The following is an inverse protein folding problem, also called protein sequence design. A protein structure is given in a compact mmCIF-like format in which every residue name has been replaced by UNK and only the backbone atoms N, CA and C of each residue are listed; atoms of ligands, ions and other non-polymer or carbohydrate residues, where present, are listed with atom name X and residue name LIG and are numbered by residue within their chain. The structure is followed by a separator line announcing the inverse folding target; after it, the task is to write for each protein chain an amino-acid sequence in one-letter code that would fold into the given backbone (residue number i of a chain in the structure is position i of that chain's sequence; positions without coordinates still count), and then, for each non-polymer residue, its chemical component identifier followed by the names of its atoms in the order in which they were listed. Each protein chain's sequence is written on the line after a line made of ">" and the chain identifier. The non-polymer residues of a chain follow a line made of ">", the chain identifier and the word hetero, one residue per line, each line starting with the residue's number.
data_IF_609120542459
#
_entry.id   IF_609120542459
#
_cell.length_a   1.000
_cell.length_b   1.000
_cell.length_c   1.000
_cell.angle_alpha   90.00
_cell.angle_beta   90.00
_cell.angle_gamma   90.00
#
_symmetry.space_group_name_H-M   'P 1'
#
loop_
_entity.id
_entity.type
_entity.pdbx_description
1 polymer ?
#
# COMPACT_ATOMS: atom_id res chain seq x y z
N UNK A 1 -4.30 9.87 -27.24
CA UNK A 1 -5.36 11.15 -27.69
C UNK A 1 -5.33 11.99 -26.59
N UNK A 2 -6.10 12.92 -27.22
CA UNK A 2 -6.18 14.48 -25.83
C UNK A 2 -7.53 14.35 -25.16
N UNK A 3 -7.61 14.01 -23.54
CA UNK A 3 -8.78 13.66 -23.07
C UNK A 3 -9.63 15.09 -23.43
N UNK A 4 -11.22 15.12 -23.68
CA UNK A 4 -11.96 16.22 -23.91
C UNK A 4 -12.09 17.05 -22.40
N UNK A 5 -12.34 18.18 -22.74
CA UNK A 5 -12.34 19.06 -21.36
C UNK A 5 -13.32 18.74 -20.29
N UNK A 6 -14.81 18.46 -20.63
CA UNK A 6 -15.66 17.88 -19.94
C UNK A 6 -15.56 16.84 -19.17
N UNK A 7 -14.67 15.88 -19.52
CA UNK A 7 -13.98 14.81 -18.46
C UNK A 7 -13.13 15.36 -17.28
N UNK A 8 -12.06 16.08 -17.98
CA UNK A 8 -11.24 16.76 -16.99
C UNK A 8 -11.91 17.77 -16.12
N UNK A 9 -13.00 18.72 -16.06
CA UNK A 9 -13.79 19.05 -15.61
C UNK A 9 -14.65 17.90 -14.28
N UNK A 10 -15.10 17.01 -15.04
CA UNK A 10 -16.22 15.83 -14.03
C UNK A 10 -14.94 15.45 -12.66
N UNK A 11 -14.31 14.54 -13.87
CA UNK A 11 -12.69 14.51 -12.80
C UNK A 11 -11.81 15.50 -11.89
N UNK A 12 -12.26 16.87 -12.16
CA UNK A 12 -11.43 17.87 -10.73
C UNK A 12 -12.71 17.76 -9.93
N UNK A 13 -13.82 18.14 -9.98
CA UNK A 13 -14.66 18.02 -9.49
C UNK A 13 -15.65 16.60 -8.77
N UNK A 14 -15.13 15.50 -9.18
CA UNK A 14 -15.24 14.40 -8.47
C UNK A 14 -13.95 14.22 -7.27
N UNK A 15 -12.67 14.38 -7.85
CA UNK A 15 -11.62 14.42 -6.87
C UNK A 15 -11.53 15.77 -5.97
N UNK A 16 -12.08 17.02 -6.17
CA UNK A 16 -12.41 17.77 -5.48
C UNK A 16 -13.10 17.68 -4.38
N UNK A 17 -14.44 16.78 -4.49
CA UNK A 17 -15.36 16.51 -3.45
C UNK A 17 -15.32 15.19 -2.64
N UNK A 18 -14.09 14.36 -3.25
CA UNK A 18 -13.44 13.40 -1.99
C UNK A 18 -12.53 14.10 -1.29
N UNK A 19 -11.63 15.08 -1.60
CA UNK A 19 -10.62 15.62 -0.66
C UNK A 19 -11.68 16.83 0.62
N UNK A 20 -12.84 17.45 -0.32
CA UNK A 20 -13.78 17.53 0.56
C UNK A 20 -14.22 17.36 1.80
N UNK A 21 -14.87 15.61 1.31
CA UNK A 21 -15.38 15.25 1.99
C UNK A 21 -14.37 14.09 3.33
N UNK A 22 -12.96 13.90 3.06
CA UNK A 22 -12.36 13.22 3.73
C UNK A 22 -11.41 14.85 4.02
N UNK A 23 -11.79 15.78 4.05
CA UNK A 23 -10.82 17.17 4.89
C UNK A 23 -12.08 17.43 5.99
N UNK A 24 -13.59 17.10 5.41
CA UNK A 24 -14.91 17.40 6.68
C UNK A 24 -14.44 15.93 7.41
N UNK A 25 -14.63 14.89 7.39
CA UNK A 25 -14.34 13.91 7.81
C UNK A 25 -12.58 14.33 9.26
N UNK A 26 -11.69 14.62 8.74
CA UNK A 26 -10.65 14.69 9.65
C UNK A 26 -10.81 15.80 10.31
N UNK A 27 -11.44 16.60 10.00
CA UNK A 27 -11.61 17.65 11.41
C UNK A 27 -13.00 17.20 11.93
N UNK A 28 -13.34 16.82 11.54
CA UNK A 28 -14.62 16.05 12.50
C UNK A 28 -14.50 15.00 13.27
N UNK A 29 -13.20 14.60 13.21
CA UNK A 29 -12.40 13.52 14.19
C UNK A 29 -13.21 12.17 13.86
N UNK A 30 -13.50 11.81 12.38
CA UNK A 30 -14.35 10.79 12.18
C UNK A 30 -14.05 9.74 11.02
N UNK A 31 -13.02 9.65 10.82
CA UNK A 31 -11.81 9.08 9.80
C UNK A 31 -10.43 8.71 10.24
N UNK A 32 -9.16 9.04 10.75
CA UNK A 32 -7.91 8.75 11.02
C UNK A 32 -8.17 8.70 12.49
N UNK A 33 -8.03 9.43 13.44
CA UNK A 33 -8.06 9.53 15.16
C UNK A 33 -9.57 9.91 15.53
N UNK A 34 -10.29 9.48 17.01
CA UNK A 34 -11.16 10.31 17.33
C UNK A 34 -10.70 11.77 17.74
N UNK A 35 -11.49 12.68 18.76
CA UNK A 35 -11.26 13.41 19.54
C UNK A 35 -10.13 13.86 20.48
N UNK A 36 -10.07 12.38 21.15
CA UNK A 36 -8.90 12.37 22.06
C UNK A 36 -7.69 12.22 21.27
N UNK A 37 -7.49 11.78 19.95
CA UNK A 37 -6.61 10.96 19.06
C UNK A 37 -6.00 9.74 19.42
N UNK A 38 -6.94 8.75 19.83
CA UNK A 38 -7.58 7.48 19.88
C UNK A 38 -7.29 7.36 18.25
N UNK A 39 -6.39 5.81 17.53
CA UNK A 39 -6.56 5.99 16.39
C UNK A 39 -7.91 5.27 16.20
N UNK A 40 -9.01 5.39 15.00
CA UNK A 40 -10.22 4.43 14.21
C UNK A 40 -9.62 3.21 13.76
N UNK A 41 -10.23 2.78 13.58
CA UNK A 41 -10.20 1.03 12.74
C UNK A 41 -10.00 1.48 11.50
N UNK A 42 -9.12 1.74 10.48
CA UNK A 42 -8.79 1.79 9.07
C UNK A 42 -7.56 0.75 8.98
N UNK A 43 -7.61 0.11 7.83
CA UNK A 43 -6.59 -1.11 7.68
C UNK A 43 -5.32 -0.49 8.31
N UNK A 44 -4.67 0.52 7.58
CA UNK A 44 -3.41 1.53 8.28
C UNK A 44 -3.08 1.20 9.51
N UNK A 45 -3.94 1.26 10.29
CA UNK A 45 -4.05 0.76 12.13
C UNK A 45 -2.94 -0.51 12.04
N UNK A 46 -3.17 -2.01 11.17
CA UNK A 46 -2.27 -3.19 11.02
C UNK A 46 -1.13 -2.68 10.95
N UNK A 47 -1.34 -2.11 9.97
CA UNK A 47 0.70 -1.58 9.53
C UNK A 47 1.10 -0.91 10.46
N UNK A 48 0.88 0.05 11.15
CA UNK A 48 1.09 1.26 11.98
C UNK A 48 2.03 0.31 13.40
N UNK A 49 0.54 -0.99 13.88
CA UNK A 49 0.43 -1.74 15.08
C UNK A 49 1.60 -2.72 14.85
N UNK A 50 2.20 -2.76 13.44
CA UNK A 50 3.05 -4.22 13.37
C UNK A 50 4.47 -3.39 12.96
N UNK A 51 4.24 -2.52 12.61
CA UNK A 51 5.97 -1.56 13.23
C UNK A 51 6.04 -1.33 14.65
N UNK A 52 5.07 -1.02 15.47
CA UNK A 52 5.30 -0.62 16.88
C UNK A 52 5.92 -2.02 17.82
N UNK A 53 5.14 -2.70 16.94
CA UNK A 53 5.29 -4.37 17.98
C UNK A 53 7.01 -4.64 16.84
N UNK A 54 7.49 -4.39 15.84
CA UNK A 54 8.68 -4.73 15.85
C UNK A 54 9.63 -3.78 16.11
N UNK A 55 8.75 -2.46 16.57
CA UNK A 55 10.49 -1.70 17.33
C UNK A 55 10.34 -1.83 18.63
N UNK A 56 9.77 -2.34 19.12
CA UNK A 56 9.52 -3.11 20.97
C UNK A 56 10.30 -4.37 20.59
N UNK A 57 11.19 -4.43 19.45
CA UNK A 57 12.15 -5.70 19.64
C UNK A 57 11.34 -7.33 19.48
N UNK A 58 9.84 -7.38 19.04
CA UNK A 58 8.84 -8.86 19.17
C UNK A 58 8.39 -8.70 17.61
N UNK A 59 8.70 -8.40 16.38
CA UNK A 59 8.04 -8.68 15.29
C UNK A 59 7.50 -9.83 14.74
N UNK A 60 7.98 -11.10 15.50
CA UNK A 60 6.75 -12.12 15.37
C UNK A 60 6.06 -12.13 16.30
N UNK A 61 5.34 -11.02 17.27
CA UNK A 61 4.15 -10.94 18.03
C UNK A 61 3.41 -10.22 16.91
N UNK A 62 3.69 -9.64 16.22
CA UNK A 62 2.62 -8.84 14.97
C UNK A 62 2.16 -9.89 14.00
N UNK A 63 2.27 -11.04 14.23
CA UNK A 63 1.35 -12.14 13.60
C UNK A 63 0.94 -12.78 14.51
N UNK A 64 0.79 -12.64 15.55
CA UNK A 64 -0.05 -13.41 17.12
C UNK A 64 -1.11 -12.54 17.24
N UNK A 65 -2.37 -13.13 16.57
CA UNK A 65 -3.66 -12.36 15.92
C UNK A 65 -4.43 -11.83 17.71
N UNK A 66 -4.17 -12.72 18.67
CA UNK A 66 -4.78 -12.03 20.20
C UNK A 66 -3.69 -10.91 20.25
N UNK A 67 -2.39 -10.99 20.54
CA UNK A 67 -1.60 -9.81 21.06
C UNK A 67 -1.74 -8.31 19.90
N UNK A 68 -1.75 -8.77 18.42
CA UNK A 68 -1.89 -7.70 17.95
C UNK A 68 -3.12 -7.02 18.20
N UNK A 69 -4.67 -7.52 18.31
CA UNK A 69 -5.83 -7.14 18.35
C UNK A 69 -5.79 -6.53 20.20
N UNK A 70 -4.97 -7.30 20.87
CA UNK A 70 -5.26 -6.36 22.38
C UNK A 70 -4.19 -5.36 22.23
N UNK A 71 -3.25 -5.08 21.25
CA UNK A 71 -2.10 -4.10 21.40
C UNK A 71 -3.40 -2.92 20.71
N UNK A 72 -3.75 -2.95 19.54
CA UNK A 72 -4.86 -2.21 18.64
C UNK A 72 -6.05 -1.90 19.60
N UNK A 73 -6.72 -2.30 20.53
CA UNK A 73 -7.68 -1.61 21.23
C UNK A 73 -7.00 -0.93 22.69
N UNK A 74 -5.90 -1.23 22.60
CA UNK A 74 -5.30 -0.15 24.04
C UNK A 74 -5.22 0.93 23.07
N UNK A 75 -4.73 0.63 21.76
CA UNK A 75 -4.27 2.12 21.46
C UNK A 75 -5.73 3.05 20.64
N UNK A 76 -6.89 2.57 20.58
CA UNK A 76 -8.23 2.73 20.16
C UNK A 76 -8.93 3.45 21.81
N UNK A 77 -8.22 3.06 22.92
CA UNK A 77 -9.20 3.03 23.92
C UNK A 77 -10.31 2.65 24.85
N UNK A 78 -10.41 1.54 23.65
CA UNK A 78 -12.07 0.73 23.63
C UNK A 78 -12.12 -0.43 23.20
N UNK A 79 -13.28 -1.29 24.05
CA UNK A 79 -13.00 -2.80 23.39
C UNK A 79 -13.43 -2.67 22.18
N UNK A 80 -13.27 -3.16 21.31
CA UNK A 80 -13.63 -3.46 19.51
C UNK A 80 -13.84 -4.98 19.10
N UNK A 81 -14.86 -4.93 18.65
CA UNK A 81 -14.75 -6.65 17.81
C UNK A 81 -14.78 -7.06 16.65
N UNK A 82 -14.62 -6.04 15.79
CA UNK A 82 -12.93 -6.34 14.23
C UNK A 82 -12.03 -7.05 14.56
N UNK A 83 -11.49 -7.22 13.87
CA UNK A 83 -9.88 -7.08 13.67
C UNK A 83 -9.36 -6.94 12.58
N UNK A 84 -7.86 -6.48 12.94
CA UNK A 84 -7.24 -6.00 11.78
C UNK A 84 -5.62 -6.63 11.88
N UNK A 85 -5.80 -7.56 10.98
CA UNK A 85 -4.30 -8.87 11.01
C UNK A 85 -3.56 -8.23 10.47
N UNK A 86 -1.73 -8.58 10.58
CA UNK A 86 -0.93 -8.36 10.00
C UNK A 86 -0.71 -9.62 9.12
N UNK A 87 -0.29 -9.60 7.76
CA UNK A 87 -0.74 -10.58 6.98
C UNK A 87 0.24 -10.33 5.81
N UNK A 88 1.54 -9.46 6.22
CA UNK A 88 2.49 -9.35 5.22
C UNK A 88 3.48 -10.25 5.32
N UNK A 89 4.47 -10.15 4.54
CA UNK A 89 6.02 -10.98 4.87
C UNK A 89 6.47 -10.21 5.59
N UNK A 90 7.66 -10.74 6.53
CA UNK A 90 8.40 -9.81 7.51
C UNK A 90 9.35 -8.76 6.79
N UNK A 91 9.85 -8.67 5.36
CA UNK A 91 10.47 -7.50 4.68
C UNK A 91 9.53 -6.68 4.53
N UNK A 92 8.00 -6.29 4.74
CA UNK A 92 7.24 -4.84 4.83
C UNK A 92 7.58 -4.55 6.15
N UNK A 93 7.97 -4.97 7.42
CA UNK A 93 8.43 -4.37 8.43
C UNK A 93 9.11 -3.23 8.02
N UNK A 94 10.13 -3.41 6.82
CA UNK A 94 11.19 -1.88 6.74
C UNK A 94 10.21 -0.86 5.66
N UNK A 95 8.80 -1.04 5.86
CA UNK A 95 7.79 0.26 5.18
C UNK A 95 7.36 0.51 6.71
N UNK A 96 6.71 -0.86 7.48
CA UNK A 96 6.19 -0.46 8.57
C UNK A 96 6.88 0.51 10.14
N UNK A 97 7.94 0.21 9.88
CA UNK A 97 9.02 0.52 10.97
C UNK A 97 8.92 2.45 10.65
N UNK A 98 9.62 2.34 10.12
CA UNK A 98 9.48 3.67 9.74
C UNK A 98 8.43 4.70 9.88
N UNK A 99 7.17 4.03 9.37
CA UNK A 99 5.89 5.07 9.68
C UNK A 99 5.33 4.84 10.82
N UNK A 100 6.17 3.90 11.79
CA UNK A 100 5.62 3.61 13.11
C UNK A 100 6.58 4.35 14.15
N UNK A 101 7.37 5.29 13.48
CA UNK A 101 8.22 6.44 14.42
C UNK A 101 7.89 7.61 14.11
N UNK A 102 6.54 7.65 13.67
CA UNK A 102 6.07 9.04 13.84
C UNK A 102 4.57 8.92 14.23
N UNK A 103 3.84 9.58 14.45
CA UNK A 103 2.35 9.93 15.19
C UNK A 103 1.87 9.09 14.34
N UNK A 104 0.44 8.48 14.69
CA UNK A 104 -0.21 7.73 14.25
C UNK A 104 -0.99 8.56 12.80
N UNK A 105 -1.60 9.16 13.34
CA UNK A 105 -2.29 10.04 12.07
C UNK A 105 -1.28 10.99 10.84
N UNK A 106 -0.61 11.75 11.06
CA UNK A 106 0.70 11.89 10.28
C UNK A 106 1.51 10.89 9.29
N UNK A 107 1.46 9.55 9.84
CA UNK A 107 1.99 8.37 9.36
C UNK A 107 1.02 8.09 8.32
N UNK A 108 -0.25 7.98 8.91
CA UNK A 108 -1.80 7.66 7.69
C UNK A 108 -1.36 8.91 6.74
N UNK A 109 -1.25 10.06 6.89
CA UNK A 109 -1.15 11.01 5.84
C UNK A 109 -0.55 10.85 4.81
N UNK A 110 0.77 10.60 5.59
CA UNK A 110 2.30 10.67 4.77
C UNK A 110 1.94 9.26 3.56
N UNK A 111 1.45 8.47 4.73
CA UNK A 111 1.57 6.78 3.31
C UNK A 111 0.32 7.10 2.69
N UNK A 112 -1.12 7.54 2.95
CA UNK A 112 -1.97 7.92 1.50
C UNK A 112 -1.45 8.57 0.55
N UNK A 113 -0.80 9.96 1.21
CA UNK A 113 -0.55 11.28 0.07
C UNK A 113 0.81 10.86 -0.92
N UNK A 114 2.02 10.01 0.05
CA UNK A 114 3.01 9.69 -0.74
C UNK A 114 2.57 8.45 -2.17
N UNK A 115 1.82 7.50 -1.51
CA UNK A 115 1.08 6.15 -2.63
C UNK A 115 -0.19 6.83 -3.46
N UNK A 116 -0.71 7.91 -3.10
CA UNK A 116 -1.66 8.12 -4.12
C UNK A 116 -0.89 9.56 -5.13
N UNK A 117 -0.17 9.78 -4.76
CA UNK A 117 0.89 10.82 -5.74
C UNK A 117 1.73 9.78 -6.61
N UNK A 118 2.52 8.88 -6.07
CA UNK A 118 2.96 7.55 -6.90
C UNK A 118 1.71 7.26 -8.26
N UNK A 119 0.97 6.42 -7.52
CA UNK A 119 -0.21 5.87 -8.75
C UNK A 119 -0.59 7.26 -9.26
N UNK A 120 -1.02 8.53 -8.99
CA UNK A 120 -1.16 9.40 -10.11
C UNK A 120 -0.36 9.66 -11.31
N UNK A 121 1.03 9.83 -10.90
CA UNK A 121 2.37 9.84 -11.61
C UNK A 121 2.10 8.86 -12.21
N UNK A 122 2.02 7.67 -11.96
CA UNK A 122 2.30 6.33 -12.80
C UNK A 122 0.90 6.08 -13.79
N UNK A 123 -0.46 6.67 -13.34
CA UNK A 123 -0.79 6.14 -14.40
C UNK A 123 -0.61 7.54 -15.33
N UNK A 124 -0.48 8.29 -15.23
CA UNK A 124 -0.51 9.59 -16.56
C UNK A 124 0.86 8.94 -17.39
N UNK A 125 1.55 8.69 -16.82
CA UNK A 125 3.11 8.22 -17.30
C UNK A 125 2.50 7.05 -18.29
N UNK A 126 1.49 5.81 -18.10
CA UNK A 126 1.33 4.63 -18.91
C UNK A 126 0.21 5.48 -20.00
N UNK A 127 -0.64 5.94 -19.30
CA UNK A 127 -1.54 6.76 -20.47
C UNK A 127 -0.75 7.43 -21.59
N UNK A 128 0.31 7.95 -21.53
CA UNK A 128 1.02 9.01 -22.02
C UNK A 128 0.08 10.57 -22.19
N UNK A 129 -0.35 10.94 -20.79
CA UNK A 129 -1.53 12.13 -20.93
C UNK A 129 -1.21 12.23 -19.54
N UNK A 130 -1.31 13.60 -18.97
CA UNK A 130 -1.38 14.33 -18.03
C UNK A 130 -2.62 14.10 -17.57
N UNK A 131 -3.56 14.56 -17.96
CA UNK A 131 -4.77 14.48 -17.28
C UNK A 131 -5.46 13.28 -16.69
N UNK A 132 -4.74 12.08 -17.30
CA UNK A 132 -4.90 10.85 -16.26
C UNK A 132 -4.72 10.84 -14.97
N UNK A 133 -3.40 11.97 -14.94
CA UNK A 133 -4.05 11.57 -13.61
C UNK A 133 -4.98 12.50 -12.76
N UNK A 134 -5.44 13.22 -12.98
CA UNK A 134 -6.85 14.08 -12.45
C UNK A 134 -7.71 13.22 -12.53
N UNK A 135 -8.19 11.79 -13.80
CA UNK A 135 -8.91 11.00 -13.57
C UNK A 135 -8.86 9.73 -12.92
N UNK A 136 -7.49 9.62 -12.58
CA UNK A 136 -7.17 8.16 -11.73
C UNK A 136 -7.49 8.86 -9.91
N UNK A 137 -7.32 10.25 -10.00
CA UNK A 137 -7.81 10.68 -8.48
C UNK A 137 -9.34 10.64 -8.00
N UNK A 138 -9.98 10.86 -9.49
CA UNK A 138 -11.56 10.82 -9.49
C UNK A 138 -12.07 9.28 -9.47
N UNK A 139 -10.85 8.33 -9.28
CA UNK A 139 -11.38 7.23 -10.03
C UNK A 139 -11.84 6.45 -8.24
N UNK A 140 -13.13 6.02 -8.64
CA UNK A 140 -13.37 5.46 -7.06
C UNK A 140 -12.72 5.02 -6.18
N UNK A 141 -11.92 3.67 -6.67
CA UNK A 141 -10.36 2.85 -6.43
C UNK A 141 -9.66 4.00 -5.50
N UNK A 142 -9.84 5.47 -6.11
CA UNK A 142 -9.05 6.19 -5.11
C UNK A 142 -9.49 6.80 -3.85
N UNK A 143 -10.97 7.07 -4.08
CA UNK A 143 -11.28 6.93 -2.43
C UNK A 143 -11.00 5.51 -1.79
N UNK A 144 -11.57 4.06 -2.31
CA UNK A 144 -11.72 3.58 -1.56
C UNK A 144 -9.77 2.80 -1.10
N UNK A 145 -9.07 3.73 -1.53
CA UNK A 145 -7.98 3.18 -1.08
C UNK A 145 -7.56 3.95 0.30
N UNK A 146 -7.60 5.32 -0.31
CA UNK A 146 -7.21 6.11 0.23
C UNK A 146 -8.18 6.32 1.45
N UNK A 147 -9.31 5.65 1.97
CA UNK A 147 -10.47 6.08 3.47
C UNK A 147 -9.58 5.21 4.19
N UNK A 148 -9.17 3.47 3.97
CA UNK A 148 -8.70 2.64 4.98
C UNK A 148 -7.14 3.12 4.85
N UNK A 149 -6.34 3.64 4.42
CA UNK A 149 -5.18 3.65 4.05
C UNK A 149 -4.77 2.51 3.68
N UNK A 150 -5.00 1.84 2.80
CA UNK A 150 -4.93 0.64 1.87
C UNK A 150 -3.84 0.93 0.92
N UNK A 151 -3.02 -0.05 0.54
CA UNK A 151 -1.57 -0.17 0.06
C UNK A 151 -2.01 -0.37 -1.91
N UNK A 152 -3.17 -0.43 -2.00
CA UNK A 152 -3.63 -0.97 -3.47
C UNK A 152 -2.73 0.74 -4.46
N UNK A 153 -2.71 1.25 -4.04
CA UNK A 153 -1.84 2.71 -4.57
C UNK A 153 0.02 2.34 -4.63
N UNK A 154 0.47 1.61 -4.05
CA UNK A 154 1.77 0.71 -3.99
C UNK A 154 2.46 0.07 -4.72
N UNK A 155 0.76 -0.89 -4.88
CA UNK A 155 0.53 -1.99 -5.83
C UNK A 155 0.44 -1.28 -7.02
N UNK A 156 -0.22 -0.80 -7.43
CA UNK A 156 -0.89 -0.12 -9.08
C UNK A 156 0.96 0.87 -9.21
N UNK A 157 1.53 1.92 -8.51
CA UNK A 157 2.29 2.21 -8.81
C UNK A 157 4.12 1.24 -9.53
N UNK A 158 3.78 0.08 -8.28
CA UNK A 158 4.67 -1.14 -9.02
C UNK A 158 4.63 -1.44 -9.95
N UNK A 159 3.39 -2.32 -10.24
CA UNK A 159 2.49 -2.81 -11.75
C UNK A 159 2.82 -2.15 -12.47
N UNK A 160 2.50 -0.53 -12.58
CA UNK A 160 2.42 0.58 -13.59
C UNK A 160 4.06 0.84 -14.01
N UNK A 161 4.76 1.05 -12.67
CA UNK A 161 6.52 1.07 -12.84
C UNK A 161 7.06 -0.14 -14.06
N UNK A 162 6.77 -1.41 -13.84
CA UNK A 162 6.89 -2.42 -14.41
C UNK A 162 6.96 -2.26 -15.62
N UNK A 163 5.42 -2.04 -16.48
CA UNK A 163 5.21 -2.18 -17.73
C UNK A 163 5.87 -0.74 -17.81
N UNK A 164 6.03 0.25 -17.45
CA UNK A 164 6.52 1.12 -18.06
C UNK A 164 8.53 0.59 -18.30
N UNK A 165 8.71 0.00 -17.87
CA UNK A 165 9.98 -0.05 -18.31
C UNK A 165 9.87 -1.44 -18.72
N UNK A 166 9.51 -2.89 -19.01
CA UNK A 166 9.32 -3.84 -19.21
C UNK A 166 10.39 -4.40 -20.48
N UNK A 167 9.95 -3.30 -21.89
CA UNK A 167 10.80 -2.92 -22.71
C UNK A 167 12.83 -2.63 -22.30
N UNK A 168 12.49 -1.50 -21.94
CA UNK A 168 13.82 -0.36 -21.92
C UNK A 168 14.65 -1.11 -20.98
N UNK A 169 14.18 -1.59 -19.77
CA UNK A 169 15.14 -1.95 -18.42
C UNK A 169 14.35 -3.25 -17.83
N UNK A 170 13.98 -4.35 -18.79
CA UNK A 170 13.32 -5.52 -18.25
C UNK A 170 14.16 -5.83 -16.79
N UNK A 171 15.23 -5.87 -16.89
CA UNK A 171 15.45 -6.24 -14.95
C UNK A 171 14.88 -5.36 -14.31
N UNK A 172 14.75 -3.80 -14.10
CA UNK A 172 14.76 -3.36 -13.07
C UNK A 172 12.87 -3.49 -13.30
N UNK A 173 12.11 -3.89 -14.14
CA UNK A 173 10.73 -4.54 -14.84
C UNK A 173 10.54 -5.79 -13.51
N UNK A 174 11.34 -5.94 -13.72
CA UNK A 174 11.48 -7.48 -13.02
C UNK A 174 11.70 -7.13 -11.55
N UNK A 175 12.37 -6.28 -11.04
CA UNK A 175 12.77 -5.83 -9.40
C UNK A 175 11.11 -5.34 -8.95
N UNK A 176 10.64 -4.78 -9.88
CA UNK A 176 9.46 -3.87 -9.07
C UNK A 176 8.18 -4.90 -9.54
N UNK A 177 8.12 -5.85 -10.12
CA UNK A 177 6.97 -7.45 -9.57
C UNK A 177 7.25 -7.76 -8.94
N UNK A 178 8.87 -8.43 -8.77
CA UNK A 178 9.00 -9.37 -7.48
C UNK A 178 9.02 -8.73 -6.38
N UNK A 179 9.28 -7.04 -6.10
CA UNK A 179 8.45 -6.95 -4.74
C UNK A 179 7.03 -6.32 -4.19
N UNK A 180 6.19 -7.18 -5.45
CA UNK A 180 4.52 -7.24 -5.36
C UNK A 180 4.49 -8.52 -4.76
N UNK A 181 5.64 -9.63 -4.11
CA UNK A 181 5.91 -10.52 -3.69
C UNK A 181 4.81 -10.22 -2.15
N UNK A 182 5.12 -8.98 -1.83
CA UNK A 182 4.36 -8.51 -0.41
C UNK A 182 2.65 -8.81 -0.36
N UNK A 183 2.30 -9.17 -1.36
CA UNK A 183 0.86 -9.05 -2.19
C UNK A 183 0.65 -10.56 -3.40
N UNK A 184 1.07 -12.24 -2.93
CA UNK A 184 1.52 -12.91 -3.54
C UNK A 184 0.12 -13.44 -4.92
N UNK A 185 -0.78 -12.73 -4.41
CA UNK A 185 -2.29 -13.16 -5.18
C UNK A 185 -2.16 -11.86 -6.31
N UNK A 186 -1.66 -10.84 -6.37
CA UNK A 186 -1.40 -9.69 -7.43
C UNK A 186 -0.73 -10.34 -8.48
N UNK A 187 0.66 -11.62 -7.70
CA UNK A 187 1.89 -11.85 -8.49
C UNK A 187 0.96 -13.22 -9.11
N UNK A 188 0.41 -13.77 -9.23
CA UNK A 188 -0.15 -14.83 -9.69
C UNK A 188 0.03 -15.07 -11.52
N UNK A 189 -0.54 -13.82 -12.04
CA UNK A 189 -0.63 -14.09 -13.60
C UNK A 189 0.55 -13.42 -14.67
N UNK A 190 1.45 -12.58 -13.16
CA UNK A 190 2.62 -11.90 -13.93
C UNK A 190 3.81 -12.86 -14.36
N UNK A 191 4.09 -14.02 -13.85
CA UNK A 191 4.84 -15.41 -14.30
C UNK A 191 4.52 -15.55 -16.04
N UNK A 192 3.00 -16.12 -16.29
CA UNK A 192 2.48 -16.35 -16.79
C UNK A 192 2.42 -15.46 -18.25
N UNK A 193 2.45 -14.38 -18.02
CA UNK A 193 2.16 -13.13 -19.25
C UNK A 193 3.91 -12.89 -19.68
N UNK A 194 5.08 -12.92 -18.73
CA UNK A 194 6.19 -12.88 -18.44
C UNK A 194 7.01 -13.55 -19.56
N UNK A 195 6.58 -14.99 -19.46
CA UNK A 195 6.53 -16.10 -20.00
C UNK A 195 6.20 -16.06 -21.77
N UNK A 196 4.94 -15.78 -21.66
CA UNK A 196 4.17 -16.19 -23.31
C UNK A 196 4.57 -14.66 -23.80
N UNK A 197 4.66 -13.63 -23.12
CA UNK A 197 5.31 -12.43 -24.38
C UNK A 197 7.17 -12.25 -24.28
N UNK A 198 7.67 -13.45 -23.66
CA UNK A 198 9.11 -13.33 -24.40
C UNK A 198 9.91 -12.72 -23.28
N UNK A 199 9.41 -11.95 -22.53
CA UNK A 199 10.23 -11.41 -21.14
C UNK A 199 11.08 -11.82 -20.49
N UNK A 200 11.95 -13.03 -20.85
CA UNK A 200 12.69 -13.78 -19.79
C UNK A 200 13.58 -13.17 -18.87
N UNK A 201 14.48 -12.02 -19.22
CA UNK A 201 14.71 -11.25 -18.35
C UNK A 201 14.49 -10.77 -17.04
N UNK A 202 12.94 -10.03 -17.59
CA UNK A 202 11.99 -9.45 -16.44
C UNK A 202 11.85 -10.53 -15.39
N UNK A 203 11.31 -11.94 -16.15
CA UNK A 203 11.05 -13.27 -15.19
C UNK A 203 12.00 -13.63 -14.54
N UNK A 204 13.05 -13.45 -14.37
CA UNK A 204 14.31 -14.09 -13.62
C UNK A 204 14.28 -12.89 -12.47
N UNK A 205 14.80 -11.80 -13.06
CA UNK A 205 14.42 -10.03 -12.12
C UNK A 205 13.50 -10.87 -11.33
N UNK A 206 12.46 -10.55 -11.59
CA UNK A 206 11.27 -10.97 -10.62
C UNK A 206 11.28 -11.92 -9.70
N UNK A 207 11.89 -13.28 -10.54
CA UNK A 207 12.04 -14.88 -9.32
C UNK A 207 13.25 -14.35 -8.74
N UNK A 208 14.08 -13.89 -8.61
CA UNK A 208 15.63 -13.74 -8.11
C UNK A 208 15.18 -12.71 -6.93
N UNK A 209 13.99 -11.30 -7.08
CA UNK A 209 13.95 -10.52 -5.92
C UNK A 209 12.88 -11.37 -5.05
N UNK A 210 11.89 -11.96 -5.25
CA UNK A 210 10.97 -12.76 -4.95
C UNK A 210 11.81 -13.40 -4.08
N UNK A 211 12.71 -14.14 -4.26
CA UNK A 211 13.67 -15.17 -3.44
C UNK A 211 14.26 -14.60 -2.19
N UNK A 212 14.69 -13.39 -2.91
CA UNK A 212 15.89 -12.81 -1.47
C UNK A 212 14.86 -12.28 -0.83
N UNK A 213 13.32 -11.42 -1.22
CA UNK A 213 12.46 -11.18 -0.28
C UNK A 213 11.90 -12.14 0.54
N UNK A 214 11.62 -13.33 0.23
CA UNK A 214 11.98 -14.60 1.03
C UNK A 214 12.32 -15.18 1.59
N UNK A 215 13.91 -14.84 1.42
CA UNK A 215 15.19 -15.16 2.70
C UNK A 215 15.04 -14.49 3.05
N UNK A 216 15.03 -13.39 3.04
CA UNK A 216 15.20 -11.74 4.41
C UNK A 216 14.17 -11.76 4.73
N UNK A 217 12.74 -12.35 4.61
CA UNK A 217 11.81 -12.46 5.27
C UNK A 217 12.21 -13.78 6.84
N UNK A 218 12.53 -14.86 6.15
CA UNK A 218 12.61 -15.92 7.03
C UNK A 218 13.62 -15.44 8.01
N UNK A 219 15.18 -14.48 7.62
CA UNK A 219 15.63 -14.12 8.57
C UNK A 219 15.04 -13.32 9.27
N UNK A 220 14.60 -12.54 9.17
CA UNK A 220 13.79 -11.13 10.05
C UNK A 220 12.64 -11.99 10.97
N UNK A 221 12.27 -13.01 10.72
CA UNK A 221 11.43 -13.69 11.45
C UNK A 221 10.86 -14.90 11.53
N UNK A 222 12.17 -15.92 11.77
CA UNK A 222 12.33 -17.07 10.83
C UNK A 222 10.67 -18.34 11.51
N UNK A 223 10.62 -17.84 13.21
CA UNK A 223 9.40 -18.38 13.91
C UNK A 223 7.97 -17.90 13.25
N UNK A 224 7.96 -16.81 12.31
CA UNK A 224 6.79 -16.22 11.71
C UNK A 224 6.35 -16.81 10.38
N UNK A 225 6.69 -18.24 9.89
CA UNK A 225 6.65 -18.98 9.39
C UNK A 225 6.20 -20.48 9.57
N UNK A 226 6.21 -20.46 11.41
CA UNK A 226 5.95 -21.61 12.39
C UNK A 226 4.83 -21.84 12.64
N UNK A 227 3.99 -20.38 12.60
CA UNK A 227 2.40 -20.24 13.45
C UNK A 227 1.73 -20.04 12.18
#
# INVERSE_FOLDING_TARGET
>A
MRLPPLALVAAGAIAFAYLVQLGVMLAGHGWIADASGHPLAQDFLSFWSAGRIALSGHPAAAYDWPAMHAFQQQLMGHAWKGYLGWAYPPLFFLIAIPLALIPYTASFLSWVLAGLALYAAAIARVARERGAALLALAAPAALGCAMPGQNGFLSAALIAGALLQLQARPLLAGMLLGLLTYKPHLGLLIPVALIFGGYWRAFFSAAVTTIMILILSWLMAPDSLAA
#
